data_IF_775277901774
#
_entry.id   IF_775277901774
#
_cell.length_a   1.000
_cell.length_b   1.000
_cell.length_c   1.000
_cell.angle_alpha   90.00
_cell.angle_beta   90.00
_cell.angle_gamma   90.00
#
_symmetry.space_group_name_H-M   'P 1'
#
loop_
_entity.id
_entity.type
_entity.pdbx_description
1 polymer ?
#
# COMPACT_ATOMS: atom_id res chain seq x y z
N UNK A 1 12.78 -42.45 20.25
CA UNK A 1 13.62 -43.25 19.37
C UNK A 1 12.78 -43.75 18.17
N UNK A 2 13.29 -43.62 16.82
CA UNK A 2 12.48 -44.32 15.41
C UNK A 2 11.66 -43.52 14.84
N UNK A 3 12.00 -42.49 14.14
CA UNK A 3 12.67 -43.28 12.66
C UNK A 3 11.49 -43.48 11.69
N UNK A 4 11.44 -42.41 10.33
CA UNK A 4 11.21 -43.06 9.09
C UNK A 4 11.21 -41.42 8.35
N UNK A 5 12.81 -40.96 7.77
CA UNK A 5 12.75 -40.41 6.71
C UNK A 5 13.05 -41.00 5.58
N UNK A 6 11.72 -40.97 4.51
CA UNK A 6 12.03 -41.27 3.29
C UNK A 6 11.81 -41.00 2.19
N UNK A 7 13.01 -40.40 1.98
CA UNK A 7 13.33 -39.98 0.54
C UNK A 7 12.97 -41.48 -0.78
N UNK A 8 12.11 -41.07 -1.48
CA UNK A 8 11.74 -42.41 -2.54
C UNK A 8 12.03 -41.18 -3.79
N UNK A 9 13.51 -41.57 -4.10
CA UNK A 9 14.14 -41.44 -5.72
C UNK A 9 13.42 -42.56 -6.34
N UNK A 10 13.10 -42.37 -7.55
CA UNK A 10 13.01 -43.57 -9.07
C UNK A 10 11.66 -43.12 -9.97
N UNK A 11 12.40 -42.42 -10.93
CA UNK A 11 12.15 -43.36 -12.32
C UNK A 11 12.54 -42.44 -13.58
N UNK A 12 14.12 -42.84 -13.94
CA UNK A 12 14.47 -42.84 -15.22
C UNK A 12 13.95 -43.70 -16.22
N UNK A 13 13.38 -43.40 -17.22
CA UNK A 13 13.14 -44.45 -17.77
C UNK A 13 12.88 -43.52 -19.63
N UNK A 14 13.66 -44.15 -20.73
CA UNK A 14 13.43 -44.23 -21.95
C UNK A 14 14.05 -42.52 -23.12
N UNK A 15 15.18 -43.04 -23.61
CA UNK A 15 15.24 -42.58 -24.58
C UNK A 15 14.40 -42.93 -25.42
N UNK A 16 14.05 -42.19 -26.75
CA UNK A 16 14.25 -42.38 -28.11
C UNK A 16 13.33 -41.39 -28.99
N UNK A 17 14.21 -40.04 -29.40
CA UNK A 17 13.72 -39.52 -30.09
C UNK A 17 14.81 -38.84 -31.02
N UNK A 18 14.98 -39.32 -32.05
CA UNK A 18 15.86 -39.38 -33.71
C UNK A 18 15.06 -37.78 -34.15
N UNK A 19 15.84 -37.06 -34.03
CA UNK A 19 15.28 -35.86 -35.37
C UNK A 19 16.79 -35.78 -36.41
N UNK A 20 16.05 -35.10 -37.43
CA UNK A 20 17.13 -35.25 -38.58
C UNK A 20 17.42 -33.72 -38.55
N UNK A 21 18.70 -33.42 -39.06
CA UNK A 21 19.52 -32.28 -39.37
C UNK A 21 18.56 -31.53 -39.98
N UNK A 22 18.40 -30.41 -40.21
CA UNK A 22 18.39 -29.37 -41.49
C UNK A 22 17.87 -28.12 -40.69
N UNK A 23 18.63 -27.02 -40.98
CA UNK A 23 19.14 -25.75 -40.35
C UNK A 23 18.04 -24.90 -41.68
N UNK A 24 17.19 -24.25 -41.74
CA UNK A 24 18.33 -22.83 -41.47
C UNK A 24 17.80 -21.40 -40.45
N UNK A 25 18.01 -20.73 -40.18
CA UNK A 25 18.39 -19.30 -40.15
C UNK A 25 16.86 -18.51 -40.41
N UNK A 26 15.65 -18.51 -39.10
CA UNK A 26 14.78 -17.50 -38.91
C UNK A 26 15.32 -16.72 -37.90
N UNK A 27 15.72 -15.37 -38.41
CA UNK A 27 15.92 -14.78 -37.12
C UNK A 27 14.65 -14.17 -36.56
N UNK A 28 14.83 -14.33 -34.98
CA UNK A 28 14.02 -13.57 -34.31
C UNK A 28 14.39 -12.34 -34.35
N UNK A 29 13.37 -11.13 -33.90
CA UNK A 29 13.20 -9.61 -33.65
C UNK A 29 13.15 -10.17 -32.44
N UNK A 30 13.94 -9.22 -31.72
CA UNK A 30 13.67 -8.94 -30.24
C UNK A 30 12.49 -8.19 -29.82
N UNK A 31 11.38 -8.55 -29.76
CA UNK A 31 10.26 -8.42 -28.71
C UNK A 31 10.10 -8.55 -27.33
N UNK A 32 11.02 -8.72 -26.49
CA UNK A 32 10.64 -8.47 -24.95
C UNK A 32 10.20 -6.98 -24.39
N UNK A 33 8.46 -7.11 -24.65
CA UNK A 33 9.00 -5.42 -23.86
C UNK A 33 7.80 -5.72 -23.08
N UNK A 34 8.89 -6.49 -21.91
CA UNK A 34 8.63 -6.57 -20.53
C UNK A 34 7.75 -5.18 -20.21
N UNK A 35 7.03 -4.95 -19.98
CA UNK A 35 6.32 -3.29 -19.43
C UNK A 35 6.30 -4.11 -17.74
N UNK A 36 7.61 -3.81 -17.01
CA UNK A 36 7.83 -3.76 -15.87
C UNK A 36 6.63 -3.24 -15.49
N UNK A 37 5.65 -4.00 -14.47
CA UNK A 37 4.73 -3.64 -13.71
C UNK A 37 5.05 -2.34 -12.76
N UNK A 38 5.73 -1.45 -13.23
CA UNK A 38 6.25 -0.09 -12.38
C UNK A 38 5.08 -0.22 -11.12
N UNK A 39 5.56 -0.79 -10.29
CA UNK A 39 4.66 -0.44 -8.89
C UNK A 39 5.40 1.50 -8.80
N UNK A 40 4.29 2.08 -9.58
CA UNK A 40 4.11 3.26 -9.13
C UNK A 40 4.27 3.24 -7.90
N UNK A 41 5.27 3.61 -7.20
CA UNK A 41 5.25 4.30 -6.07
C UNK A 41 4.34 5.20 -5.40
N UNK A 42 3.26 4.76 -4.98
CA UNK A 42 1.81 5.58 -4.33
C UNK A 42 2.59 6.80 -3.39
N UNK A 43 3.07 7.93 -4.25
CA UNK A 43 3.69 9.00 -3.38
C UNK A 43 2.02 9.93 -3.06
N UNK A 44 1.77 9.36 -1.94
CA UNK A 44 0.58 9.76 -1.05
C UNK A 44 1.18 11.27 -0.46
N UNK A 45 0.53 12.09 -0.68
CA UNK A 45 0.39 13.79 -0.51
C UNK A 45 -0.91 13.98 -0.09
N UNK A 46 -1.26 14.28 1.29
CA UNK A 46 -2.29 14.43 2.19
C UNK A 46 -2.15 16.03 3.15
N UNK A 47 -3.05 16.60 2.66
CA UNK A 47 -3.19 18.05 3.87
C UNK A 47 -3.79 17.75 4.58
N UNK A 48 -3.51 18.01 5.93
CA UNK A 48 -4.51 17.79 7.17
C UNK A 48 -4.49 19.09 7.85
N UNK A 49 -5.91 19.57 8.07
CA UNK A 49 -6.02 21.00 8.86
C UNK A 49 -7.51 20.77 9.43
N UNK A 50 -7.20 21.08 10.86
CA UNK A 50 -8.02 21.47 12.19
C UNK A 50 -8.75 22.42 11.85
N UNK A 51 -10.08 22.28 11.88
CA UNK A 51 -11.59 23.03 11.64
C UNK A 51 -12.28 23.53 12.91
N UNK A 52 -12.00 22.81 14.15
CA UNK A 52 -12.73 22.53 15.11
C UNK A 52 -12.33 21.81 16.46
N UNK A 53 -11.86 22.72 17.47
CA UNK A 53 -11.30 22.11 18.42
C UNK A 53 -11.96 22.49 20.03
N UNK A 54 -12.36 21.49 20.84
CA UNK A 54 -12.88 21.45 21.75
C UNK A 54 -12.03 20.95 22.98
N UNK A 55 -12.41 20.88 24.44
CA UNK A 55 -11.50 20.29 25.28
C UNK A 55 -11.53 18.70 25.29
N UNK A 56 -12.52 17.91 24.21
CA UNK A 56 -12.74 16.70 24.40
C UNK A 56 -11.89 15.94 22.88
N UNK A 57 -12.54 16.66 21.91
CA UNK A 57 -12.25 16.61 20.71
C UNK A 57 -11.43 17.28 19.85
N UNK A 58 -11.32 16.76 18.68
CA UNK A 58 -10.36 18.06 17.77
C UNK A 58 -10.87 17.11 16.59
N UNK A 59 -11.39 18.35 15.77
CA UNK A 59 -12.05 17.57 14.11
C UNK A 59 -10.42 18.35 13.56
N UNK A 60 -10.78 17.62 12.07
CA UNK A 60 -9.92 17.69 10.93
C UNK A 60 -10.47 17.53 9.85
N UNK A 61 -10.30 18.06 8.76
CA UNK A 61 -10.74 18.04 7.28
C UNK A 61 -8.81 17.35 6.86
N UNK A 62 -9.06 16.28 6.05
CA UNK A 62 -7.84 15.92 5.22
C UNK A 62 -8.03 15.81 3.58
N UNK A 63 -7.12 16.56 3.01
CA UNK A 63 -7.50 16.42 1.46
C UNK A 63 -6.49 15.43 0.90
N UNK A 64 -6.81 14.45 -0.26
CA UNK A 64 -6.24 13.66 -1.33
C UNK A 64 -5.38 15.05 -2.50
N UNK A 65 -4.78 14.19 -3.12
CA UNK A 65 -3.88 15.35 -4.38
C UNK A 65 -4.89 15.61 -5.55
N UNK A 66 -6.43 15.00 -5.64
CA UNK A 66 -7.28 15.24 -6.36
C UNK A 66 -8.17 15.96 -6.10
N UNK A 67 -7.71 16.63 -4.91
CA UNK A 67 -9.13 17.65 -4.58
C UNK A 67 -10.01 17.14 -3.19
N UNK A 68 -10.42 15.63 -3.66
CA UNK A 68 -10.93 14.91 -2.86
C UNK A 68 -10.66 15.20 -1.18
N UNK A 69 -11.52 15.75 -0.23
CA UNK A 69 -11.63 15.49 1.24
C UNK A 69 -12.41 14.85 1.70
N UNK A 70 -12.08 14.46 2.77
CA UNK A 70 -12.84 14.01 4.43
C UNK A 70 -13.50 14.25 5.57
N UNK A 71 -12.87 13.75 6.42
CA UNK A 71 -13.27 14.48 7.50
C UNK A 71 -13.08 13.69 8.92
N UNK A 72 -12.34 13.93 9.80
CA UNK A 72 -12.32 13.07 10.76
C UNK A 72 -11.85 13.42 12.36
N UNK A 73 -12.37 12.58 13.46
CA UNK A 73 -11.97 13.24 14.68
C UNK A 73 -10.97 12.29 15.43
N UNK A 74 -10.19 12.96 16.48
CA UNK A 74 -9.66 12.17 17.37
C UNK A 74 -10.11 13.06 19.19
N UNK A 75 -10.77 12.14 19.68
CA UNK A 75 -10.67 11.70 21.48
C UNK A 75 -9.54 12.51 21.63
N UNK A 76 -9.37 13.48 22.77
CA UNK A 76 -8.01 14.31 22.96
C UNK A 76 -7.70 13.28 24.55
N UNK A 77 -8.23 12.24 25.37
CA UNK A 77 -8.48 11.75 26.76
C UNK A 77 -7.99 10.03 25.61
N UNK A 78 -8.83 9.52 24.85
CA UNK A 78 -8.47 8.28 24.68
C UNK A 78 -7.27 8.24 23.19
N UNK A 79 -7.56 9.29 22.47
CA UNK A 79 -6.77 9.10 21.36
C UNK A 79 -7.37 8.21 20.05
N UNK A 80 -8.66 7.98 20.40
CA UNK A 80 -9.27 7.53 19.54
C UNK A 80 -9.44 8.39 18.14
N UNK A 81 -9.77 7.64 16.70
CA UNK A 81 -10.17 8.58 15.78
C UNK A 81 -10.97 7.86 15.52
N UNK A 82 -12.15 8.70 14.83
CA UNK A 82 -13.27 7.96 13.80
C UNK A 82 -13.31 9.33 12.62
N UNK A 83 -13.77 8.19 11.79
CA UNK A 83 -13.77 8.61 10.66
C UNK A 83 -15.12 9.46 10.54
N UNK A 84 -15.67 10.98 10.11
CA UNK A 84 -16.91 11.25 10.09
C UNK A 84 -17.24 11.48 8.71
N UNK A 85 -16.38 11.73 7.54
CA UNK A 85 -16.59 11.28 6.03
C UNK A 85 -15.84 10.90 5.16
N UNK A 86 -15.60 9.45 4.45
CA UNK A 86 -14.77 9.25 3.94
C UNK A 86 -14.50 9.91 2.94
N UNK A 87 -13.09 9.95 1.87
CA UNK A 87 -12.96 10.65 0.93
C UNK A 87 -13.22 10.00 -0.23
N UNK A 88 -13.98 10.39 -1.15
CA UNK A 88 -13.97 9.69 -2.50
C UNK A 88 -13.09 9.97 -3.53
N UNK A 89 -12.90 8.02 -3.80
CA UNK A 89 -12.28 7.39 -4.39
C UNK A 89 -11.48 6.56 -3.27
N UNK A 90 -11.16 6.83 -1.87
CA UNK A 90 -10.10 6.05 -0.80
C UNK A 90 -11.15 5.23 -0.60
N UNK A 91 -11.44 4.10 -1.26
CA UNK A 91 -11.79 2.72 -0.98
C UNK A 91 -11.25 2.22 -0.09
N UNK A 92 -9.87 2.23 -0.08
CA UNK A 92 -8.90 1.22 0.95
C UNK A 92 -8.87 1.83 2.33
N UNK A 93 -9.08 3.05 2.31
CA UNK A 93 -9.17 3.66 3.61
C UNK A 93 -7.16 3.92 3.74
N UNK A 94 -6.59 4.68 2.85
CA UNK A 94 -4.98 4.83 2.54
C UNK A 94 -4.81 5.89 3.11
N UNK A 95 -5.71 6.98 2.83
CA UNK A 95 -5.54 8.40 3.05
C UNK A 95 -5.94 8.48 4.59
N UNK A 96 -7.23 8.20 4.92
CA UNK A 96 -7.85 8.32 6.23
C UNK A 96 -6.49 7.67 7.02
N UNK A 97 -5.72 6.34 6.91
CA UNK A 97 -5.62 5.45 7.89
C UNK A 97 -4.00 6.28 8.05
N UNK A 98 -3.24 7.16 6.89
CA UNK A 98 -2.23 8.01 7.43
C UNK A 98 -2.47 9.66 7.70
N UNK A 99 -3.48 10.07 7.39
CA UNK A 99 -3.95 11.09 7.75
C UNK A 99 -3.69 11.17 9.49
N UNK A 100 -5.20 10.01 10.08
CA UNK A 100 -5.11 9.15 11.63
C UNK A 100 -3.27 9.58 11.85
N UNK A 101 -2.56 8.39 11.57
CA UNK A 101 -1.46 8.04 11.90
C UNK A 101 -0.48 9.39 12.27
N UNK A 102 -0.69 10.60 11.25
CA UNK A 102 0.11 11.82 11.89
C UNK A 102 -0.41 12.36 13.23
N UNK A 103 -1.63 12.50 12.98
CA UNK A 103 -2.26 12.63 14.08
C UNK A 103 -2.48 12.63 15.65
N UNK A 104 -2.56 11.20 15.48
CA UNK A 104 -2.01 10.49 15.97
C UNK A 104 -0.31 10.43 17.18
N UNK A 105 0.12 10.39 16.39
CA UNK A 105 1.56 10.92 16.63
C UNK A 105 1.66 12.05 17.07
N UNK A 106 1.70 13.12 16.53
CA UNK A 106 1.63 14.21 17.27
C UNK A 106 0.55 14.69 18.87
N UNK A 107 -0.42 13.88 18.91
CA UNK A 107 -1.20 13.85 20.29
C UNK A 107 -0.47 13.18 21.04
N UNK A 108 0.21 11.85 20.50
CA UNK A 108 1.60 11.18 21.77
C UNK A 108 2.29 12.34 22.06
N UNK A 109 2.44 13.20 21.50
CA UNK A 109 3.42 14.46 21.87
C UNK A 109 3.08 15.48 22.44
N UNK A 110 1.59 15.40 22.89
CA UNK A 110 1.06 16.74 23.65
C UNK A 110 0.47 17.88 22.61
N UNK A 111 0.70 17.74 21.71
CA UNK A 111 0.21 18.39 19.81
C UNK A 111 -0.96 18.44 19.46
N UNK A 112 -1.37 19.35 18.96
CA UNK A 112 -2.48 18.67 18.30
C UNK A 112 -2.85 20.55 17.29
N UNK A 113 -1.58 19.88 16.09
CA UNK A 113 -1.50 21.34 14.84
C UNK A 113 -2.90 21.39 14.17
N UNK A 114 -2.81 22.89 13.86
CA UNK A 114 -3.31 23.66 13.23
C UNK A 114 -3.70 23.18 11.90
N UNK A 115 -2.24 22.97 11.44
CA UNK A 115 -1.99 22.27 9.67
C UNK A 115 -1.10 21.07 9.77
N UNK A 116 -1.34 20.32 8.92
CA UNK A 116 0.08 19.26 9.15
C UNK A 116 0.15 18.75 7.79
N UNK A 117 0.74 18.01 7.03
CA UNK A 117 1.00 17.27 5.85
C UNK A 117 1.57 16.10 6.15
N UNK A 118 1.05 15.11 4.99
CA UNK A 118 2.00 13.70 4.78
C UNK A 118 2.00 13.68 3.83
N UNK A 119 3.75 13.03 3.48
CA UNK A 119 4.33 12.84 2.15
C UNK A 119 5.33 11.61 2.63
N UNK A 120 5.38 10.50 1.67
CA UNK A 120 5.52 9.08 1.58
C UNK A 120 5.41 8.81 0.18
#
# INVERSE_FOLDING_TARGET
>A
MSICCSMSTSNQSLRQYSKPITAPLMMQPLGQVEHGRRSKAMAFYIKIEKYEETELYAKYKFWSVDGNCGEFEINKQSGEVHLLVQVSGDQQGHLFNRAAVKIIREWRQGRLPDMTEWAS
#
